data_IF_566178400789
#
_entry.id   IF_566178400789
#
_cell.length_a   1.000
_cell.length_b   1.000
_cell.length_c   1.000
_cell.angle_alpha   90.00
_cell.angle_beta   90.00
_cell.angle_gamma   90.00
#
_symmetry.space_group_name_H-M   'P 1'
#
loop_
_entity.id
_entity.type
_entity.pdbx_description
1 polymer ?
#
# COMPACT_ATOMS: atom_id res chain seq x y z
N UNK A 1 -1.45 44.60 -69.64
CA UNK A 1 -2.50 43.93 -69.42
C UNK A 1 -2.17 42.56 -69.29
N UNK A 2 -1.86 42.41 -67.37
CA UNK A 2 -1.35 41.07 -67.19
C UNK A 2 -2.41 40.62 -65.77
N UNK A 3 -2.89 39.29 -66.42
CA UNK A 3 -4.01 39.27 -65.02
C UNK A 3 -3.14 38.30 -64.30
N UNK A 4 -3.47 38.86 -62.81
CA UNK A 4 -3.51 38.17 -61.73
C UNK A 4 -4.27 37.05 -61.61
N UNK A 5 -3.97 35.65 -61.48
CA UNK A 5 -4.36 34.60 -60.81
C UNK A 5 -4.51 34.22 -59.42
N UNK A 6 -5.89 34.77 -58.10
CA UNK A 6 -5.70 34.85 -57.25
C UNK A 6 -6.04 33.43 -56.71
N UNK A 7 -4.84 32.46 -56.37
CA UNK A 7 -5.37 31.45 -55.77
C UNK A 7 -5.66 31.00 -54.27
N UNK A 8 -7.03 30.85 -54.53
CA UNK A 8 -7.52 30.54 -53.20
C UNK A 8 -7.45 28.82 -52.38
N UNK A 9 -6.51 29.11 -51.63
CA UNK A 9 -5.83 27.93 -50.79
C UNK A 9 -7.02 27.77 -49.84
N UNK A 10 -7.97 26.37 -49.37
CA UNK A 10 -9.17 26.15 -48.98
C UNK A 10 -7.86 25.48 -47.80
N UNK A 11 -7.53 26.00 -46.43
CA UNK A 11 -7.20 24.72 -45.51
C UNK A 11 -8.64 24.09 -45.08
N UNK A 12 -8.30 22.83 -45.52
CA UNK A 12 -9.47 21.88 -45.03
C UNK A 12 -8.84 21.74 -43.20
N UNK A 13 -9.39 22.40 -42.24
CA UNK A 13 -9.25 21.79 -40.89
C UNK A 13 -9.72 21.02 -40.20
N UNK A 14 -8.84 19.46 -40.34
CA UNK A 14 -9.54 18.30 -40.17
C UNK A 14 -9.94 18.57 -38.14
N UNK A 15 -10.59 18.75 -38.04
CA UNK A 15 -11.15 18.41 -36.50
C UNK A 15 -11.17 17.23 -36.43
N UNK A 16 -9.77 16.63 -35.65
CA UNK A 16 -9.87 15.94 -34.94
C UNK A 16 -10.80 15.93 -33.56
N UNK A 17 -11.70 15.61 -33.63
CA UNK A 17 -12.58 14.90 -32.22
C UNK A 17 -11.99 14.40 -31.92
N UNK A 18 -10.60 14.37 -30.90
CA UNK A 18 -10.11 13.69 -29.19
C UNK A 18 -11.40 13.14 -28.95
N UNK A 19 -12.05 11.82 -29.27
CA UNK A 19 -12.79 10.95 -28.17
C UNK A 19 -12.25 11.05 -26.69
N UNK A 20 -13.05 11.20 -25.92
CA UNK A 20 -12.46 11.19 -24.83
C UNK A 20 -11.80 10.05 -24.32
N UNK A 21 -10.61 9.88 -23.99
CA UNK A 21 -9.86 8.47 -23.16
C UNK A 21 -11.25 7.97 -22.45
N UNK A 22 -10.96 6.22 -22.93
CA UNK A 22 -12.20 5.81 -22.30
C UNK A 22 -11.95 5.36 -20.64
N UNK A 23 -13.02 5.84 -20.03
CA UNK A 23 -12.52 5.29 -18.16
C UNK A 23 -11.84 4.18 -17.80
N UNK A 24 -11.01 4.60 -17.02
CA UNK A 24 -9.74 4.04 -16.98
C UNK A 24 -10.31 2.94 -15.87
N UNK A 25 -11.14 1.53 -15.36
CA UNK A 25 -11.06 0.88 -14.84
C UNK A 25 -11.11 -0.64 -14.98
N UNK A 26 -9.74 -0.93 -14.64
CA UNK A 26 -9.09 -2.08 -15.13
C UNK A 26 -9.84 -2.98 -14.06
N UNK A 27 -10.25 -4.32 -14.72
CA UNK A 27 -10.35 -5.73 -14.23
C UNK A 27 -8.81 -6.33 -13.27
N UNK A 28 -8.64 -6.48 -12.01
CA UNK A 28 -7.61 -7.24 -11.53
C UNK A 28 -8.10 -8.51 -12.29
N UNK A 29 -6.37 -8.82 -12.55
CA UNK A 29 -6.12 -10.36 -13.09
C UNK A 29 -5.53 -10.70 -12.00
N UNK A 30 -6.53 -11.73 -12.14
CA UNK A 30 -6.13 -13.32 -11.04
C UNK A 30 -5.21 -14.41 -11.75
N UNK A 31 -4.29 -14.71 -10.90
CA UNK A 31 -3.36 -15.57 -11.72
C UNK A 31 -2.29 -16.16 -10.39
N UNK A 32 -2.32 -17.30 -10.53
CA UNK A 32 -1.14 -18.42 -9.40
C UNK A 32 0.02 -17.76 -9.30
N UNK A 33 0.08 -17.24 -8.44
CA UNK A 33 1.30 -16.62 -7.62
C UNK A 33 2.18 -17.78 -7.03
N UNK A 34 3.82 -18.08 -7.28
CA UNK A 34 4.45 -18.92 -6.47
C UNK A 34 5.54 -17.95 -5.97
N UNK A 35 5.58 -18.27 -4.18
CA UNK A 35 6.57 -17.58 -3.76
C UNK A 35 8.46 -17.76 -3.87
N UNK A 36 8.65 -16.68 -4.58
CA UNK A 36 10.00 -16.24 -5.27
C UNK A 36 10.71 -15.96 -3.97
N UNK A 37 10.48 -14.76 -2.95
CA UNK A 37 11.09 -14.36 -2.31
C UNK A 37 10.58 -13.78 -1.25
N UNK A 38 11.19 -13.93 0.35
CA UNK A 38 10.62 -13.44 1.53
C UNK A 38 11.55 -12.50 1.63
N UNK A 39 12.67 -11.97 1.64
CA UNK A 39 12.82 -10.62 2.30
C UNK A 39 13.13 -9.72 0.88
N UNK A 40 12.25 -8.72 0.75
CA UNK A 40 12.32 -7.70 -0.20
C UNK A 40 13.06 -6.35 0.56
N UNK A 41 13.16 -5.84 -1.03
CA UNK A 41 13.47 -4.55 -0.74
C UNK A 41 12.41 -3.93 -1.13
N UNK A 42 12.05 -3.28 -0.47
CA UNK A 42 10.43 -1.45 -0.75
C UNK A 42 10.99 -0.52 -0.67
N UNK A 43 10.73 0.44 -1.98
CA UNK A 43 11.12 1.56 -2.18
C UNK A 43 9.93 2.42 -1.80
N UNK A 44 9.93 3.62 -0.61
CA UNK A 44 9.07 4.26 -0.32
C UNK A 44 9.24 5.39 -1.39
N UNK A 45 8.00 6.00 -1.79
CA UNK A 45 8.22 7.52 -2.35
C UNK A 45 7.17 8.47 -2.09
N UNK A 46 7.89 9.43 -1.36
CA UNK A 46 6.82 10.28 -0.20
C UNK A 46 7.24 11.85 -1.26
N UNK A 47 7.05 12.15 -2.32
CA UNK A 47 7.15 13.14 -3.09
C UNK A 47 5.78 13.93 -2.80
N UNK A 48 5.64 15.24 -2.89
CA UNK A 48 5.22 16.34 -2.74
C UNK A 48 4.40 15.92 -4.61
N UNK A 49 3.53 16.03 -4.57
CA UNK A 49 2.44 16.27 -6.21
C UNK A 49 3.14 17.43 -6.66
N UNK A 50 3.67 16.97 -8.36
CA UNK A 50 3.99 18.18 -9.08
C UNK A 50 3.53 19.61 -8.97
N UNK A 51 4.18 20.46 -9.67
CA UNK A 51 3.42 22.07 -9.38
C UNK A 51 4.00 22.14 -10.69
N UNK A 52 2.61 22.73 -11.93
CA UNK A 52 3.37 23.44 -12.89
C UNK A 52 1.62 24.45 -12.93
N UNK A 53 2.03 25.23 -14.01
CA UNK A 53 0.95 26.06 -14.39
C UNK A 53 0.27 24.61 -15.14
N UNK A 54 -1.45 25.24 -15.23
CA UNK A 54 -2.18 24.26 -15.77
C UNK A 54 -2.03 24.11 -17.37
N UNK A 55 -1.67 25.32 -18.30
CA UNK A 55 -0.84 24.76 -19.28
C UNK A 55 -0.20 23.52 -19.89
N UNK A 56 0.44 23.18 -18.32
CA UNK A 56 1.87 23.13 -18.67
C UNK A 56 1.45 21.00 -17.89
N UNK A 57 0.42 20.75 -17.72
CA UNK A 57 -0.17 19.30 -17.16
C UNK A 57 -0.35 18.69 -17.86
N UNK A 58 0.45 17.77 -18.25
CA UNK A 58 0.34 16.62 -19.36
C UNK A 58 0.64 15.44 -18.32
N UNK A 59 0.03 14.30 -19.51
CA UNK A 59 0.58 13.11 -19.01
C UNK A 59 2.16 12.51 -18.84
N UNK A 60 2.57 13.08 -19.76
CA UNK A 60 3.91 12.99 -19.88
C UNK A 60 4.82 13.56 -18.82
N UNK A 61 4.55 14.54 -18.78
CA UNK A 61 5.10 15.34 -17.54
C UNK A 61 4.65 14.69 -16.17
N UNK A 62 3.51 14.79 -15.82
CA UNK A 62 3.11 13.74 -14.35
C UNK A 62 4.08 12.36 -14.47
N UNK A 63 4.23 12.07 -15.44
CA UNK A 63 4.65 10.34 -15.14
C UNK A 63 6.37 10.33 -15.30
N UNK A 64 6.42 11.24 -15.92
CA UNK A 64 8.33 11.75 -15.93
C UNK A 64 8.73 12.08 -14.34
N UNK A 65 7.85 13.36 -14.05
CA UNK A 65 8.36 13.09 -12.27
C UNK A 65 8.13 12.02 -11.32
N UNK A 66 7.24 11.07 -11.59
CA UNK A 66 7.26 10.36 -10.82
C UNK A 66 8.32 9.22 -11.16
N UNK A 67 8.00 8.87 -12.51
CA UNK A 67 9.67 8.08 -12.67
C UNK A 67 10.68 8.48 -12.32
N UNK A 68 10.82 9.87 -12.39
CA UNK A 68 12.55 10.56 -11.98
C UNK A 68 12.48 10.01 -10.71
N UNK A 69 11.41 10.46 -9.86
CA UNK A 69 11.26 9.91 -8.26
C UNK A 69 11.99 8.30 -8.38
N UNK A 70 10.83 7.94 -8.34
CA UNK A 70 10.82 5.81 -8.13
C UNK A 70 12.61 5.62 -9.20
N UNK A 71 13.13 6.68 -9.77
CA UNK A 71 14.59 5.83 -10.31
C UNK A 71 15.45 6.19 -9.54
N UNK A 72 15.41 7.13 -8.60
CA UNK A 72 16.57 7.77 -7.64
C UNK A 72 16.93 6.01 -6.51
N UNK A 73 15.61 5.63 -6.90
CA UNK A 73 15.40 4.16 -5.84
C UNK A 73 16.02 2.72 -6.76
N UNK A 74 15.82 3.09 -7.98
CA UNK A 74 16.63 1.95 -8.41
C UNK A 74 17.78 0.73 -8.80
N UNK A 75 18.66 2.02 -8.03
CA UNK A 75 19.90 0.94 -7.91
C UNK A 75 19.88 0.37 -6.68
N UNK A 76 18.47 0.26 -5.63
CA UNK A 76 18.96 -0.32 -4.79
C UNK A 76 17.86 -2.05 -5.05
N UNK A 77 17.33 -2.03 -6.56
CA UNK A 77 16.75 -3.11 -6.90
C UNK A 77 15.70 -3.06 -5.71
N UNK A 78 14.13 -2.23 -5.91
CA UNK A 78 13.04 -2.52 -4.89
C UNK A 78 12.27 -3.83 -5.58
N UNK A 79 11.83 -4.79 -4.97
CA UNK A 79 10.79 -5.53 -5.40
C UNK A 79 9.29 -5.23 -5.12
N UNK A 80 9.35 -4.09 -4.46
CA UNK A 80 8.19 -3.02 -4.10
C UNK A 80 7.96 -2.07 -4.33
N UNK A 81 7.42 -1.19 -5.59
CA UNK A 81 7.67 0.47 -4.56
C UNK A 81 6.11 0.80 -4.21
N UNK A 82 6.27 1.36 -3.02
CA UNK A 82 5.13 2.33 -2.50
C UNK A 82 4.87 3.64 -2.70
N UNK A 83 3.97 4.48 -3.74
CA UNK A 83 3.99 5.55 -3.64
C UNK A 83 2.77 6.33 -2.85
N UNK A 84 2.23 7.39 -2.68
CA UNK A 84 1.62 8.42 -1.67
C UNK A 84 0.34 8.30 -2.47
N UNK A 85 -0.60 9.20 -2.14
CA UNK A 85 -2.08 9.20 -2.29
C UNK A 85 -2.17 10.50 -3.35
N UNK A 86 -2.93 10.27 -4.48
CA UNK A 86 -3.41 10.91 -5.75
C UNK A 86 -2.12 11.13 -6.58
N UNK A 87 -1.21 10.47 -7.06
CA UNK A 87 0.20 11.28 -7.61
C UNK A 87 -0.44 11.86 -8.83
N UNK A 88 -1.35 11.43 -9.39
CA UNK A 88 -2.05 11.92 -10.57
C UNK A 88 -2.23 13.52 -11.09
N UNK A 89 -2.42 14.15 -9.89
CA UNK A 89 -3.27 15.48 -9.76
C UNK A 89 -2.18 15.83 -9.73
N UNK A 90 -2.12 17.69 -9.73
CA UNK A 90 -0.99 18.58 -9.53
C UNK A 90 -1.67 19.30 -8.44
N UNK A 91 -0.18 20.31 -7.80
CA UNK A 91 -0.64 21.29 -6.87
C UNK A 91 -1.57 21.76 -7.28
N UNK A 92 -2.26 22.97 -6.38
CA UNK A 92 -3.39 23.95 -7.40
C UNK A 92 -4.71 23.53 -8.11
N UNK A 93 -4.76 22.70 -8.20
CA UNK A 93 -6.12 21.84 -9.30
C UNK A 93 -7.10 22.48 -8.16
N UNK A 94 -8.20 23.15 -8.89
CA UNK A 94 -9.57 23.06 -8.40
C UNK A 94 -10.08 21.96 -8.77
N UNK A 95 -10.79 21.53 -7.56
CA UNK A 95 -11.90 20.25 -8.35
C UNK A 95 -12.78 19.98 -9.91
N UNK A 96 -12.95 20.76 -9.75
CA UNK A 96 -13.03 21.14 -11.32
C UNK A 96 -12.34 20.80 -12.58
N UNK A 97 -10.99 21.10 -12.05
CA UNK A 97 -9.84 20.70 -13.25
C UNK A 97 -9.33 19.48 -12.81
N UNK A 98 -9.11 18.70 -11.53
CA UNK A 98 -8.94 17.49 -11.26
C UNK A 98 -9.69 16.47 -11.88
N UNK A 99 -11.58 16.56 -11.69
CA UNK A 99 -12.23 15.86 -12.46
C UNK A 99 -11.82 16.43 -14.13
N UNK A 100 -11.92 17.62 -14.66
CA UNK A 100 -11.45 17.07 -16.04
C UNK A 100 -10.59 16.65 -16.38
N UNK A 101 -9.52 16.88 -15.61
CA UNK A 101 -8.07 16.46 -15.85
C UNK A 101 -8.32 14.65 -15.82
N UNK A 102 -8.82 13.96 -14.85
CA UNK A 102 -9.00 12.64 -14.96
C UNK A 102 -9.80 12.10 -16.22
N UNK A 103 -10.89 12.90 -16.79
CA UNK A 103 -11.74 12.40 -17.43
C UNK A 103 -11.65 12.63 -18.71
N UNK A 104 -10.80 13.87 -19.15
CA UNK A 104 -10.60 14.69 -20.25
C UNK A 104 -9.31 14.42 -21.00
N UNK A 105 -8.25 14.35 -20.17
CA UNK A 105 -6.67 14.77 -20.06
C UNK A 105 -5.82 13.16 -19.63
N UNK A 106 -5.77 12.76 -18.63
CA UNK A 106 -5.28 11.39 -17.79
C UNK A 106 -6.23 10.57 -19.00
N UNK A 107 -6.90 10.22 -18.59
CA UNK A 107 -7.27 8.58 -19.11
C UNK A 107 -6.69 7.72 -18.06
N UNK A 108 -5.96 6.76 -19.05
CA UNK A 108 -5.79 5.91 -18.30
C UNK A 108 -4.15 5.43 -18.37
N UNK A 109 -3.73 7.05 -18.91
CA UNK A 109 -2.08 7.38 -19.04
C UNK A 109 -1.04 6.75 -18.00
N UNK A 110 -1.49 7.48 -17.20
CA UNK A 110 -0.17 7.25 -15.69
C UNK A 110 -0.39 5.81 -15.46
N UNK A 111 -1.97 5.13 -15.66
CA UNK A 111 -1.68 3.53 -15.43
C UNK A 111 -0.95 2.89 -16.23
N UNK A 112 -1.33 2.74 -17.21
CA UNK A 112 -0.15 2.33 -18.85
C UNK A 112 1.54 2.95 -18.39
N UNK A 113 1.58 3.90 -17.98
CA UNK A 113 3.11 4.10 -17.59
C UNK A 113 3.50 3.40 -16.67
N UNK A 114 3.12 3.42 -15.38
CA UNK A 114 2.95 2.75 -14.08
C UNK A 114 3.23 1.25 -15.00
N UNK A 115 2.13 0.44 -15.13
CA UNK A 115 2.31 -0.99 -15.59
C UNK A 115 3.78 -0.85 -16.30
N UNK A 116 4.04 -0.31 -17.21
CA UNK A 116 5.51 -0.22 -17.97
C UNK A 116 6.63 -0.16 -17.54
N UNK A 117 6.72 0.93 -16.48
CA UNK A 117 7.55 0.70 -15.20
C UNK A 117 7.89 -0.48 -14.19
N UNK A 118 6.31 -1.02 -14.02
CA UNK A 118 6.57 -2.54 -13.39
C UNK A 118 7.57 -3.72 -14.35
N UNK A 119 7.00 -3.50 -15.37
CA UNK A 119 7.82 -4.53 -16.02
C UNK A 119 9.30 -4.42 -16.38
N UNK A 120 9.70 -3.07 -17.00
CA UNK A 120 11.11 -2.53 -16.85
C UNK A 120 11.59 -2.87 -15.83
N UNK A 121 11.64 -3.21 -14.42
CA UNK A 121 12.21 -3.04 -13.29
C UNK A 121 11.92 -4.54 -12.52
N UNK A 122 10.60 -5.01 -13.55
CA UNK A 122 10.50 -6.30 -12.78
C UNK A 122 10.03 -6.53 -11.44
N UNK A 123 9.60 -5.71 -10.81
CA UNK A 123 9.04 -5.25 -9.42
C UNK A 123 7.48 -4.98 -9.20
N UNK A 124 7.24 -4.71 -8.27
CA UNK A 124 5.80 -4.41 -7.56
C UNK A 124 5.48 -2.87 -7.85
N UNK A 125 4.65 -2.54 -8.25
CA UNK A 125 4.32 -0.81 -8.17
C UNK A 125 2.83 -0.69 -7.49
N UNK A 126 2.80 -0.06 -5.92
CA UNK A 126 1.39 0.41 -5.72
C UNK A 126 1.26 2.14 -5.76
N UNK A 127 0.65 2.34 -6.26
CA UNK A 127 -0.08 3.68 -6.46
C UNK A 127 -1.36 4.04 -6.20
N UNK A 128 -1.95 5.20 -6.00
CA UNK A 128 -2.80 5.86 -5.68
C UNK A 128 -3.13 6.68 -6.72
N UNK A 129 -4.19 6.71 -7.17
CA UNK A 129 -5.13 8.03 -8.34
C UNK A 129 -6.90 7.52 -8.14
N UNK A 130 -7.44 8.41 -8.78
CA UNK A 130 -8.55 8.58 -8.96
C UNK A 130 -9.24 7.89 -10.47
N UNK A 131 -9.69 7.31 -9.94
CA UNK A 131 -10.78 6.98 -11.27
C UNK A 131 -12.02 6.90 -11.63
N UNK A 132 -12.66 7.18 -12.80
CA UNK A 132 -13.94 6.74 -13.00
C UNK A 132 -14.75 5.82 -13.19
N UNK A 133 -15.79 5.53 -12.57
CA UNK A 133 -16.52 4.32 -12.38
C UNK A 133 -17.23 4.47 -13.79
N UNK A 134 -18.21 3.35 -13.99
CA UNK A 134 -19.16 3.25 -14.86
C UNK A 134 -20.50 3.96 -14.58
N UNK A 135 -20.77 4.38 -13.69
CA UNK A 135 -22.11 4.76 -13.19
C UNK A 135 -21.34 6.50 -13.15
N UNK A 136 -20.55 6.77 -13.86
CA UNK A 136 -20.07 8.31 -13.92
C UNK A 136 -19.55 9.29 -12.41
N UNK A 137 -19.35 8.50 -11.06
CA UNK A 137 -18.85 8.49 -10.19
C UNK A 137 -17.46 8.31 -9.76
N UNK A 138 -16.96 8.54 -9.00
CA UNK A 138 -15.26 8.49 -8.74
C UNK A 138 -15.13 7.59 -7.61
N UNK A 139 -13.90 7.08 -7.48
CA UNK A 139 -13.04 6.07 -6.69
C UNK A 139 -11.95 6.99 -6.22
N UNK A 140 -11.63 6.90 -5.35
CA UNK A 140 -10.09 7.04 -4.92
C UNK A 140 -9.73 5.92 -5.11
N UNK A 141 -8.27 5.55 -5.23
CA UNK A 141 -8.39 3.99 -5.68
C UNK A 141 -6.98 3.62 -5.38
N UNK A 142 -6.47 3.13 -4.98
CA UNK A 142 -4.94 2.35 -5.19
C UNK A 142 -5.21 0.83 -6.19
N UNK A 143 -3.96 1.07 -6.91
CA UNK A 143 -3.49 -0.03 -7.83
C UNK A 143 -2.15 -0.76 -7.48
N UNK A 144 -2.63 -1.77 -7.38
CA UNK A 144 -1.41 -2.64 -7.41
C UNK A 144 -1.07 -3.51 -8.63
N UNK A 145 0.36 -3.14 -8.89
CA UNK A 145 0.86 -3.77 -10.73
C UNK A 145 1.56 -4.81 -10.15
N UNK A 146 1.50 -6.10 -11.13
CA UNK A 146 3.08 -6.85 -10.70
C UNK A 146 4.09 -6.99 -11.49
N UNK A 147 5.47 -8.09 -11.20
CA UNK A 147 6.17 -7.70 -12.27
C UNK A 147 6.13 -7.36 -13.84
N UNK A 148 5.67 -8.30 -14.22
CA UNK A 148 4.93 -8.31 -15.69
C UNK A 148 4.08 -7.55 -15.76
N UNK A 149 3.76 -6.28 -14.90
CA UNK A 149 2.81 -5.18 -15.56
C UNK A 149 1.60 -5.44 -15.46
N UNK A 150 0.99 -6.14 -15.04
CA UNK A 150 -0.22 -6.87 -14.74
C UNK A 150 -1.02 -6.05 -13.93
N UNK A 151 -2.66 -5.04 -13.60
CA UNK A 151 -2.97 -4.69 -12.63
C UNK A 151 -3.47 -5.85 -11.83
N UNK A 152 -3.12 -6.12 -10.35
CA UNK A 152 -3.44 -7.49 -9.65
C UNK A 152 -4.41 -7.35 -8.55
N UNK A 153 -4.57 -6.14 -8.64
CA UNK A 153 -5.40 -5.73 -7.27
C UNK A 153 -6.03 -4.11 -6.88
N UNK A 154 -6.96 -3.54 -7.14
CA UNK A 154 -7.64 -2.44 -7.47
C UNK A 154 -8.13 -2.10 -5.62
N UNK A 155 -7.95 -1.57 -4.66
CA UNK A 155 -8.73 -0.69 -3.89
C UNK A 155 -9.44 0.16 -3.64
N UNK A 156 -10.47 0.36 -3.63
CA UNK A 156 -11.34 1.68 -3.48
C UNK A 156 -11.19 1.96 -2.07
N UNK A 157 -10.85 3.40 -2.18
CA UNK A 157 -10.74 3.75 -0.69
C UNK A 157 -12.21 3.53 0.19
N UNK A 158 -11.73 3.36 1.39
CA UNK A 158 -13.22 2.34 2.44
C UNK A 158 -13.81 3.81 2.94
N UNK A 159 -12.99 5.19 3.26
CA UNK A 159 -13.53 5.94 4.10
C UNK A 159 -12.80 6.99 3.67
N UNK A 160 -13.58 7.83 2.01
CA UNK A 160 -13.47 8.94 1.62
C UNK A 160 -13.52 10.08 2.84
N UNK A 161 -12.75 10.88 2.41
CA UNK A 161 -13.05 12.48 3.73
C UNK A 161 -14.52 13.01 3.22
N UNK A 162 -14.73 13.60 4.48
CA UNK A 162 -16.29 14.95 3.98
C UNK A 162 -15.76 15.19 2.51
N UNK A 163 -14.78 15.81 2.33
CA UNK A 163 -14.54 16.64 1.37
C UNK A 163 -14.70 15.75 0.43
N UNK A 164 -13.96 14.29 0.03
CA UNK A 164 -14.13 14.15 -1.20
C UNK A 164 -15.77 13.11 -1.41
N UNK A 165 -16.71 13.33 -0.30
CA UNK A 165 -17.82 12.58 -0.34
C UNK A 165 -18.68 13.53 -0.98
N UNK A 166 -18.55 14.81 -0.61
CA UNK A 166 -19.41 15.94 -0.58
C UNK A 166 -18.94 16.71 -2.20
N UNK A 167 -18.07 16.76 -2.44
CA UNK A 167 -17.14 17.29 -3.79
C UNK A 167 -18.51 17.08 -5.22
N UNK A 168 -18.81 18.61 -5.41
CA UNK A 168 -19.91 18.51 -6.60
C UNK A 168 -19.51 18.23 -7.97
N UNK A 169 -18.12 18.25 -8.08
CA UNK A 169 -17.24 17.99 -9.18
C UNK A 169 -16.61 16.62 -9.13
N UNK A 170 -16.48 16.07 -8.20
CA UNK A 170 -15.28 14.60 -7.97
C UNK A 170 -16.23 14.06 -6.90
N UNK A 171 -17.38 13.30 -6.94
CA UNK A 171 -17.94 12.98 -5.32
C UNK A 171 -17.66 11.47 -5.32
N UNK A 172 -16.70 11.07 -4.87
CA UNK A 172 -15.65 10.12 -4.50
C UNK A 172 -16.66 9.45 -3.89
N UNK A 173 -17.25 7.93 -4.21
CA UNK A 173 -17.98 6.63 -3.74
C UNK A 173 -17.22 5.99 -2.75
N UNK A 174 -17.54 5.29 -1.56
CA UNK A 174 -16.72 4.69 -0.65
C UNK A 174 -16.60 2.85 -1.51
N UNK A 175 -15.34 2.37 -0.89
CA UNK A 175 -15.14 1.22 -1.64
C UNK A 175 -15.95 0.08 -0.45
N UNK A 176 -15.75 -1.12 -0.77
CA UNK A 176 -16.43 -2.26 0.12
C UNK A 176 -16.03 -2.14 1.00
N UNK A 177 -14.60 -2.22 1.30
CA UNK A 177 -13.88 -2.77 2.59
C UNK A 177 -12.15 -3.07 1.91
N UNK A 178 -11.53 -3.76 2.81
CA UNK A 178 -9.88 -4.21 2.63
C UNK A 178 -10.05 -4.66 0.80
N UNK A 179 -8.59 -4.99 0.73
CA UNK A 179 -8.75 -5.63 -0.34
C UNK A 179 -6.89 -6.29 0.26
N UNK A 180 -7.21 -7.44 -0.30
CA UNK A 180 -5.38 -8.29 -0.40
C UNK A 180 -5.32 -8.96 -1.37
N UNK A 181 -4.28 -9.07 -2.14
CA UNK A 181 -3.65 -10.06 -2.96
C UNK A 181 -2.24 -10.67 -2.98
N UNK A 182 -2.42 -12.11 -3.08
CA UNK A 182 -1.41 -12.79 -3.02
C UNK A 182 -0.26 -12.13 -3.99
N UNK A 183 1.21 -11.76 -3.29
CA UNK A 183 2.19 -11.50 -4.21
C UNK A 183 3.47 -12.77 -4.42
N UNK A 184 4.22 -12.57 -4.50
CA UNK A 184 5.71 -14.10 -4.77
C UNK A 184 6.13 -13.46 -3.59
N UNK A 185 6.18 -12.43 -2.65
CA UNK A 185 6.89 -12.17 -1.71
C UNK A 185 5.41 -12.54 -0.21
N UNK A 186 4.44 -12.89 -0.52
CA UNK A 186 3.40 -12.77 0.54
C UNK A 186 2.40 -11.97 0.03
N UNK A 187 1.42 -12.08 0.96
CA UNK A 187 0.20 -11.38 0.58
C UNK A 187 0.28 -9.61 0.82
N UNK A 188 -0.72 -9.04 0.31
CA UNK A 188 -0.39 -7.55 0.06
C UNK A 188 -1.47 -7.03 0.71
N UNK A 189 -2.04 -6.50 1.28
CA UNK A 189 -3.04 -5.20 1.41
C UNK A 189 -2.86 -4.18 1.54
N UNK A 190 -3.82 -2.90 1.60
CA UNK A 190 -3.81 -1.41 1.02
C UNK A 190 -4.49 -0.91 2.69
N UNK A 191 -3.94 0.62 2.35
CA UNK A 191 -5.02 1.54 3.29
C UNK A 191 -4.81 2.57 2.75
N UNK A 192 -6.03 4.20 2.79
CA UNK A 192 -5.53 4.74 1.71
C UNK A 192 -5.59 5.94 3.00
N UNK A 193 -5.06 6.83 3.23
CA UNK A 193 -5.41 7.94 4.21
C UNK A 193 -6.19 8.52 5.32
N UNK A 194 -7.13 8.61 5.50
CA UNK A 194 -8.32 8.91 6.42
C UNK A 194 -8.99 7.36 6.92
N UNK A 195 -8.97 6.14 5.88
CA UNK A 195 -8.71 5.27 6.46
C UNK A 195 -8.32 4.47 7.50
N UNK A 196 -7.22 5.16 7.79
CA UNK A 196 -6.15 4.33 9.04
C UNK A 196 -6.92 4.82 10.45
N UNK A 197 -8.08 6.02 10.27
CA UNK A 197 -8.48 6.52 11.84
C UNK A 197 -10.18 5.50 12.23
N UNK A 198 -9.67 3.96 11.51
CA UNK A 198 -11.13 3.10 11.36
C UNK A 198 -10.72 1.92 11.73
N UNK A 199 -11.40 1.79 13.16
CA UNK A 199 -10.86 0.73 14.08
C UNK A 199 -11.25 -0.81 12.97
N UNK A 200 -12.86 -0.34 12.85
CA UNK A 200 -13.16 -1.63 12.05
C UNK A 200 -12.98 -2.03 10.85
N UNK A 201 -12.33 -0.74 9.75
CA UNK A 201 -11.31 -1.10 8.43
C UNK A 201 -10.23 -2.08 9.05
N UNK A 202 -9.39 -1.57 10.33
CA UNK A 202 -8.00 -2.18 10.60
C UNK A 202 -8.40 -3.57 10.81
N UNK A 203 -9.09 -3.98 11.78
CA UNK A 203 -9.45 -5.24 12.26
C UNK A 203 -10.23 -5.97 10.95
N UNK A 204 -10.77 -5.41 9.98
CA UNK A 204 -11.44 -6.17 8.62
C UNK A 204 -10.02 -6.76 7.60
N UNK A 205 -9.27 -5.57 7.84
CA UNK A 205 -7.73 -5.82 7.05
C UNK A 205 -6.85 -7.04 7.53
N UNK A 206 -6.73 -6.96 8.72
CA UNK A 206 -6.02 -8.32 10.05
C UNK A 206 -6.86 -9.56 9.44
N UNK A 207 -8.16 -9.37 9.61
CA UNK A 207 -8.58 -10.57 9.19
C UNK A 207 -8.22 -11.29 7.77
N UNK A 208 -7.44 -10.59 6.71
CA UNK A 208 -6.99 -11.27 5.68
C UNK A 208 -5.80 -11.41 6.11
N UNK A 209 -5.17 -11.35 7.01
CA UNK A 209 -4.05 -11.89 7.51
C UNK A 209 -2.73 -11.76 6.58
N UNK A 210 -2.26 -9.87 6.24
CA UNK A 210 -1.43 -9.15 5.24
C UNK A 210 0.02 -9.92 5.85
N UNK A 211 0.83 -10.06 4.81
CA UNK A 211 2.03 -9.85 5.12
C UNK A 211 2.60 -8.32 5.49
N UNK A 212 2.03 -7.72 3.88
CA UNK A 212 2.59 -5.96 4.00
C UNK A 212 1.25 -5.43 3.96
N UNK A 213 1.11 -4.06 4.68
CA UNK A 213 0.55 -3.19 4.18
C UNK A 213 0.63 -2.01 3.91
N UNK A 214 0.62 -1.59 2.35
CA UNK A 214 0.94 -0.51 1.70
C UNK A 214 -0.21 0.63 2.21
N UNK A 215 0.25 1.57 1.88
CA UNK A 215 -0.23 2.67 3.00
C UNK A 215 -0.10 4.20 2.42
N UNK A 216 -0.25 4.54 1.37
CA UNK A 216 -0.67 5.49 0.46
C UNK A 216 -1.80 7.00 1.09
N UNK A 217 -0.81 8.07 1.31
CA UNK A 217 -1.35 8.99 2.13
C UNK A 217 -1.05 10.34 1.91
N UNK A 218 -2.09 11.60 2.45
CA UNK A 218 -1.71 12.78 2.57
C UNK A 218 -1.70 13.39 3.58
N UNK A 219 -1.80 12.32 4.76
CA UNK A 219 -1.29 12.90 6.19
C UNK A 219 -0.30 11.65 6.66
N UNK A 220 0.03 11.17 8.09
CA UNK A 220 0.84 10.72 8.61
C UNK A 220 0.68 9.84 9.26
N UNK A 221 -0.64 10.20 10.11
CA UNK A 221 -1.60 8.96 11.03
C UNK A 221 -0.92 8.63 11.77
N UNK A 222 0.30 9.05 12.58
CA UNK A 222 1.31 9.54 13.53
C UNK A 222 1.55 7.86 14.32
N UNK A 223 0.56 7.61 15.44
CA UNK A 223 0.29 6.31 16.18
C UNK A 223 -0.19 5.14 15.56
N UNK A 224 -1.04 5.26 14.44
CA UNK A 224 -2.43 4.71 13.77
C UNK A 224 -0.98 4.09 12.82
N UNK A 225 -0.18 4.59 12.20
CA UNK A 225 0.29 3.39 11.28
C UNK A 225 1.47 2.32 12.45
N UNK A 226 1.60 2.12 13.14
CA UNK A 226 2.10 1.53 14.34
C UNK A 226 1.10 0.39 14.95
N UNK A 227 -0.37 1.29 15.11
CA UNK A 227 -1.04 0.04 15.55
C UNK A 227 -2.11 -0.57 14.50
N UNK A 228 -1.69 -0.12 13.59
CA UNK A 228 -2.23 -1.26 12.58
C UNK A 228 -1.02 -2.14 12.06
N UNK A 229 0.15 -1.92 12.36
CA UNK A 229 1.00 -2.91 11.79
C UNK A 229 1.28 -3.92 12.84
N UNK A 230 0.73 -3.48 14.39
CA UNK A 230 0.61 -4.87 15.13
C UNK A 230 -0.67 -5.00 15.25
N UNK A 231 -1.73 -4.83 15.13
CA UNK A 231 -3.02 -5.17 14.56
C UNK A 231 -3.77 -6.57 13.42
N UNK A 232 -2.55 -6.19 12.65
CA UNK A 232 -2.55 -6.91 11.24
C UNK A 232 -1.27 -8.26 11.34
N UNK A 233 -0.46 -8.04 12.48
CA UNK A 233 0.95 -8.72 12.72
C UNK A 233 1.45 -8.49 11.06
N UNK A 234 1.35 -7.55 10.22
CA UNK A 234 2.04 -7.05 9.09
C UNK A 234 2.92 -6.09 8.96
N UNK A 235 3.63 -5.84 8.12
CA UNK A 235 4.56 -4.79 7.70
C UNK A 235 3.44 -3.69 7.53
N UNK A 236 4.04 -2.59 7.95
CA UNK A 236 3.39 -1.43 7.66
C UNK A 236 4.19 -0.22 6.74
N UNK A 237 3.84 -0.54 5.44
CA UNK A 237 4.83 0.32 5.07
C UNK A 237 3.83 1.98 4.18
N UNK A 238 4.41 2.81 4.96
CA UNK A 238 3.44 4.52 4.80
C UNK A 238 4.44 5.28 3.71
N UNK A 239 4.06 5.52 3.05
CA UNK A 239 4.40 6.53 1.91
C UNK A 239 3.39 7.68 1.69
N UNK A 240 3.70 8.41 2.15
CA UNK A 240 3.64 10.02 2.73
C UNK A 240 3.69 11.22 2.05
N UNK A 241 2.96 12.00 1.17
CA UNK A 241 3.07 13.18 0.85
C UNK A 241 3.80 13.99 1.30
N UNK A 242 4.66 14.62 0.66
CA UNK A 242 5.81 16.30 0.90
C UNK A 242 6.72 15.72 2.24
N UNK A 243 6.65 16.49 3.39
CA UNK A 243 7.74 17.00 4.16
C UNK A 243 7.25 15.79 5.39
N UNK A 244 6.31 15.29 5.15
CA UNK A 244 5.91 14.16 6.08
C UNK A 244 6.72 12.75 6.72
N UNK A 245 6.87 12.34 7.46
CA UNK A 245 7.32 11.04 8.26
C UNK A 245 7.62 9.84 6.77
N UNK A 246 8.08 9.34 6.42
CA UNK A 246 7.71 7.81 5.78
C UNK A 246 8.26 6.88 6.70
N UNK A 247 7.32 6.06 7.10
CA UNK A 247 7.83 4.74 8.12
C UNK A 247 7.36 3.86 7.57
N UNK A 248 8.30 2.37 8.38
CA UNK A 248 8.12 1.27 8.28
C UNK A 248 7.90 0.66 9.62
N UNK A 249 7.10 -0.24 9.73
CA UNK A 249 6.83 -0.25 11.31
C UNK A 249 6.78 -2.34 10.81
N UNK A 250 7.66 -2.78 11.79
CA UNK A 250 7.25 -4.16 11.84
C UNK A 250 5.81 -4.67 12.31
N UNK A 251 5.89 -6.26 12.33
CA UNK A 251 4.84 -6.84 12.80
C UNK A 251 4.31 -6.61 14.16
N UNK A 252 5.64 -7.05 15.15
CA UNK A 252 5.32 -6.67 16.36
C UNK A 252 4.79 -4.94 16.80
N UNK A 253 5.03 -4.03 15.97
CA UNK A 253 4.78 -2.97 16.27
C UNK A 253 6.03 -1.82 16.66
N UNK A 254 7.76 -2.60 16.13
CA UNK A 254 8.89 -1.92 15.78
C UNK A 254 8.80 -1.02 15.13
N UNK A 255 9.46 -0.05 15.38
CA UNK A 255 9.97 1.28 14.43
C UNK A 255 11.13 0.69 13.32
N UNK A 256 11.03 0.59 12.15
CA UNK A 256 11.76 0.22 11.06
C UNK A 256 12.96 1.51 10.50
N UNK A 257 11.55 1.86 9.76
CA UNK A 257 12.30 3.15 9.19
C UNK A 257 11.33 3.92 9.80
N UNK A 258 12.42 5.61 9.75
CA UNK A 258 11.34 6.64 10.05
C UNK A 258 12.46 7.45 9.40
N UNK A 259 11.94 8.22 8.16
CA UNK A 259 12.21 9.07 7.47
C UNK A 259 11.53 10.62 7.37
N UNK A 260 12.48 11.81 8.12
CA UNK A 260 11.45 12.86 7.85
C UNK A 260 12.19 13.70 6.88
N UNK A 261 11.88 14.69 6.90
CA UNK A 261 11.94 16.06 5.68
C UNK A 261 13.20 15.59 4.67
N UNK A 262 14.16 15.24 5.20
CA UNK A 262 15.69 15.27 3.90
C UNK A 262 15.48 14.10 3.15
N UNK A 263 14.70 12.96 3.35
CA UNK A 263 14.28 12.30 2.11
C UNK A 263 13.52 11.97 2.11
N UNK A 264 13.03 12.32 0.41
CA UNK A 264 12.06 12.63 -0.11
C UNK A 264 11.79 10.73 -0.59
N UNK A 265 12.57 9.64 -0.03
CA UNK A 265 12.83 8.31 -0.82
C UNK A 265 13.40 8.04 -0.40
N UNK A 266 13.36 6.58 0.04
CA UNK A 266 14.54 5.69 0.45
C UNK A 266 14.01 4.08 0.06
N UNK A 267 14.75 3.25 -0.03
CA UNK A 267 14.52 1.59 0.24
C UNK A 267 15.05 1.15 0.89
N UNK A 268 13.98 0.15 1.92
CA UNK A 268 13.96 -0.28 2.77
C UNK A 268 14.02 -2.00 2.82
N UNK A 269 14.54 -2.73 3.62
CA UNK A 269 14.60 -4.27 3.49
C UNK A 269 13.59 -4.31 4.55
N UNK A 270 12.50 -5.74 4.49
CA UNK A 270 11.17 -6.04 5.18
C UNK A 270 11.32 -7.41 4.49
N UNK A 271 11.38 -8.33 6.07
CA UNK A 271 11.19 -10.00 5.46
C UNK A 271 9.87 -10.45 5.83
N UNK A 272 9.30 -11.10 4.83
CA UNK A 272 8.28 -11.64 5.22
C UNK A 272 8.23 -13.44 5.47
N UNK A 273 9.60 -13.66 5.60
CA UNK A 273 9.41 -14.89 6.43
C UNK A 273 9.69 -14.56 8.24
N UNK A 274 8.41 -14.51 8.42
CA UNK A 274 8.57 -14.36 9.91
C UNK A 274 7.37 -14.73 10.98
N UNK A 275 7.36 -14.61 12.37
CA UNK A 275 6.13 -15.14 13.13
C UNK A 275 6.15 -14.30 14.00
N UNK A 276 5.49 -13.55 14.78
CA UNK A 276 4.80 -12.46 15.72
C UNK A 276 4.83 -14.05 17.10
N UNK A 277 5.29 -13.88 17.82
CA UNK A 277 5.56 -14.27 19.32
C UNK A 277 5.21 -13.78 20.72
N UNK A 278 4.32 -14.21 21.39
CA UNK A 278 4.13 -13.30 22.58
C UNK A 278 5.64 -13.79 23.42
N UNK A 279 5.71 -12.99 24.40
CA UNK A 279 6.82 -13.16 25.10
C UNK A 279 7.25 -13.98 26.02
N UNK A 280 6.03 -13.76 27.27
CA UNK A 280 5.44 -15.10 28.76
C UNK A 280 5.98 -15.73 28.78
N UNK A 281 6.10 -17.01 27.73
CA UNK A 281 6.00 -18.45 28.06
C UNK A 281 7.19 -18.80 27.34
N UNK A 282 7.60 -17.90 26.00
CA UNK A 282 8.40 -17.84 24.67
C UNK A 282 9.77 -17.54 24.98
N UNK A 283 10.35 -17.33 26.01
CA UNK A 283 11.61 -16.33 26.11
C UNK A 283 12.86 -17.58 25.45
N UNK A 284 12.41 -18.65 26.81
CA UNK A 284 13.51 -19.84 27.01
C UNK A 284 13.51 -20.29 25.91
N UNK A 285 12.63 -20.51 24.49
CA UNK A 285 12.46 -20.92 23.78
C UNK A 285 12.82 -20.11 22.09
N UNK A 286 12.73 -18.85 22.31
CA UNK A 286 13.48 -17.88 21.44
C UNK A 286 14.90 -17.95 21.48
N UNK A 287 15.67 -18.14 23.36
CA UNK A 287 17.20 -18.14 23.47
C UNK A 287 17.66 -19.66 23.01
N UNK A 288 17.04 -20.35 22.66
CA UNK A 288 17.31 -21.97 22.31
C UNK A 288 17.34 -21.49 20.62
N UNK A 289 16.44 -20.49 20.21
CA UNK A 289 16.32 -20.87 18.57
C UNK A 289 17.49 -19.62 18.40
N UNK A 290 18.17 -19.22 18.31
CA UNK A 290 19.09 -18.09 18.63
C UNK A 290 20.22 -18.28 18.64
N UNK A 291 20.27 -19.20 19.81
CA UNK A 291 21.44 -20.33 20.04
C UNK A 291 21.94 -21.32 18.78
N UNK A 292 20.92 -22.30 18.41
CA UNK A 292 20.96 -23.38 17.36
C UNK A 292 21.43 -22.61 16.15
N UNK A 293 20.66 -21.30 15.81
CA UNK A 293 20.46 -20.57 14.37
C UNK A 293 21.17 -19.76 14.01
N UNK A 294 21.94 -19.06 14.87
CA UNK A 294 22.52 -17.56 14.77
C UNK A 294 22.03 -16.41 14.08
N UNK A 295 22.86 -16.31 13.17
CA UNK A 295 22.70 -15.04 11.85
C UNK A 295 21.24 -15.63 10.87
N UNK A 296 21.16 -16.94 11.28
CA UNK A 296 19.69 -17.19 10.07
C UNK A 296 18.10 -16.92 10.63
N UNK A 297 18.57 -16.70 12.07
CA UNK A 297 17.02 -16.00 12.58
C UNK A 297 17.87 -14.60 12.92
N UNK A 298 16.41 -13.61 13.12
CA UNK A 298 16.51 -12.67 14.07
C UNK A 298 15.14 -12.21 15.04
N UNK A 299 15.82 -11.87 15.96
CA UNK A 299 14.73 -11.43 16.79
C UNK A 299 14.66 -9.96 17.11
N UNK A 300 13.30 -9.63 16.54
CA UNK A 300 13.12 -7.99 16.79
C UNK A 300 12.40 -7.95 17.72
N UNK A 301 12.89 -7.02 18.49
CA UNK A 301 12.11 -6.73 20.07
C UNK A 301 11.23 -5.28 19.89
N UNK A 302 10.03 -5.09 20.25
CA UNK A 302 9.08 -4.24 20.04
C UNK A 302 9.38 -3.59 21.88
N UNK A 303 9.86 -4.58 22.75
CA UNK A 303 10.32 -3.85 24.21
C UNK A 303 8.71 -3.54 25.01
N UNK A 304 8.32 -2.72 24.55
CA UNK A 304 6.85 -2.10 25.27
C UNK A 304 5.86 -2.82 24.97
N UNK A 305 5.62 -3.76 24.20
CA UNK A 305 4.20 -4.68 23.92
C UNK A 305 3.91 -6.08 23.82
N UNK A 306 5.11 -6.87 24.83
CA UNK A 306 5.52 -7.89 25.14
C UNK A 306 5.21 -8.56 24.58
N UNK A 307 5.76 -8.80 22.90
CA UNK A 307 5.90 -9.43 21.44
C UNK A 307 7.15 -9.23 21.02
N UNK A 308 7.57 -10.16 20.11
CA UNK A 308 8.60 -9.70 19.52
C UNK A 308 8.10 -10.83 17.72
N UNK A 309 8.88 -9.95 16.75
CA UNK A 309 9.16 -11.00 15.23
C UNK A 309 10.30 -11.59 15.54
N UNK A 310 9.93 -12.65 15.26
CA UNK A 310 10.67 -13.87 15.06
C UNK A 310 11.30 -13.55 13.17
N UNK A 311 12.22 -13.57 13.10
CA UNK A 311 12.07 -13.65 11.29
C UNK A 311 13.35 -14.91 11.10
N UNK A 312 13.32 -15.26 9.88
CA UNK A 312 14.04 -16.13 9.28
C UNK A 312 14.90 -15.54 8.16
N UNK A 313 16.72 -15.22 8.17
CA UNK A 313 17.01 -14.98 7.00
C UNK A 313 17.47 -15.69 6.43
N UNK A 314 17.02 -17.37 6.22
CA UNK A 314 17.26 -18.36 5.82
C UNK A 314 16.04 -18.82 4.70
N UNK A 315 16.32 -18.74 3.15
CA UNK A 315 15.25 -19.49 2.73
C UNK A 315 14.84 -20.52 2.35
N UNK A 316 16.33 -21.16 3.37
CA UNK A 316 15.59 -22.91 3.25
C UNK A 316 14.79 -23.02 4.55
N UNK A 317 14.95 -22.24 5.68
CA UNK A 317 14.20 -22.68 7.03
C UNK A 317 13.09 -21.63 6.64
N UNK A 318 11.82 -21.68 7.13
CA UNK A 318 10.40 -21.20 7.10
C UNK A 318 10.45 -20.75 8.76
N UNK A 319 10.33 -19.34 9.69
CA UNK A 319 10.08 -19.12 10.48
C UNK A 319 9.07 -19.80 11.43
N UNK A 320 8.05 -20.52 10.25
CA UNK A 320 7.20 -21.50 11.29
C UNK A 320 7.74 -23.04 11.51
N UNK A 321 8.53 -23.23 10.98
CA UNK A 321 9.73 -24.43 11.41
C UNK A 321 9.87 -23.93 12.41
N UNK A 322 10.81 -22.84 12.83
CA UNK A 322 11.69 -22.29 14.12
C UNK A 322 10.16 -22.44 15.24
N UNK A 323 9.17 -21.75 14.86
CA UNK A 323 8.08 -21.76 15.76
C UNK A 323 7.57 -23.05 16.50
N UNK A 324 7.39 -23.99 15.92
CA UNK A 324 7.08 -25.70 15.87
C UNK A 324 8.07 -26.16 16.50
N UNK A 325 9.47 -26.23 16.35
CA UNK A 325 10.61 -26.81 16.43
C UNK A 325 10.69 -26.50 18.35
N UNK A 326 10.78 -25.46 18.15
CA UNK A 326 10.88 -24.71 19.80
C UNK A 326 10.11 -24.65 20.69
N UNK A 327 8.32 -24.93 20.18
CA UNK A 327 7.39 -25.20 20.79
C UNK A 327 6.74 -23.69 20.42
N UNK A 328 7.13 -22.35 20.01
CA UNK A 328 6.54 -20.99 20.63
C UNK A 328 5.15 -20.80 20.26
N UNK A 329 4.77 -19.99 21.19
CA UNK A 329 3.56 -19.88 20.83
C UNK A 329 3.29 -18.18 19.99
N UNK A 330 2.68 -17.92 19.06
CA UNK A 330 2.19 -17.07 18.70
C UNK A 330 1.69 -16.10 19.09
N UNK A 331 1.55 -14.75 18.98
CA UNK A 331 0.44 -14.06 19.42
C UNK A 331 -0.72 -14.00 19.26
N UNK A 332 -0.75 -14.54 17.97
CA UNK A 332 -2.48 -14.87 18.26
C UNK A 332 -3.11 -15.90 18.91
N UNK A 333 -1.46 -17.35 18.71
CA UNK A 333 -2.48 -18.32 19.83
C UNK A 333 -2.59 -17.50 21.37
N UNK A 334 -1.77 -17.02 21.54
CA UNK A 334 -1.66 -16.45 22.56
C UNK A 334 -2.97 -16.01 23.58
N UNK A 335 -3.39 -14.81 22.49
CA UNK A 335 -4.80 -14.00 22.53
C UNK A 335 -5.78 -14.52 22.57
N UNK A 336 -6.10 -15.77 21.74
CA UNK A 336 -7.31 -16.94 21.37
C UNK A 336 -7.37 -17.76 22.33
N UNK A 337 -5.86 -18.28 23.27
CA UNK A 337 -6.31 -18.86 24.53
C UNK A 337 -6.44 -18.13 25.50
N UNK A 338 -6.27 -16.78 25.85
CA UNK A 338 -6.52 -15.46 26.79
C UNK A 338 -7.76 -15.48 26.72
N UNK A 339 -8.81 -15.45 25.49
CA UNK A 339 -9.84 -15.10 25.07
C UNK A 339 -10.56 -16.41 25.64
N UNK A 340 -10.07 -17.71 25.30
CA UNK A 340 -11.05 -18.90 25.61
C UNK A 340 -11.00 -18.79 27.64
N UNK A 341 -9.71 -18.95 27.79
CA UNK A 341 -9.80 -18.97 29.41
C UNK A 341 -10.74 -17.88 30.28
N UNK A 342 -10.60 -16.41 29.74
CA UNK A 342 -11.73 -15.76 30.48
C UNK A 342 -12.72 -16.04 29.86
N UNK A 343 -13.91 -16.74 29.15
CA UNK A 343 -15.04 -16.84 28.75
C UNK A 343 -15.57 -17.93 29.73
N UNK A 344 -14.63 -19.26 29.94
CA UNK A 344 -14.59 -20.08 30.97
C UNK A 344 -14.83 -19.67 32.59
N UNK A 345 -13.95 -18.70 32.60
CA UNK A 345 -13.78 -18.21 33.99
C UNK A 345 -15.43 -17.72 34.38
N UNK A 346 -15.96 -16.79 33.27
CA UNK A 346 -16.99 -15.93 33.46
C UNK A 346 -18.31 -17.12 33.78
N UNK A 347 -18.34 -18.20 32.75
CA UNK A 347 -19.34 -19.34 32.70
C UNK A 347 -19.22 -19.51 34.27
N UNK A 348 -18.09 -20.20 34.37
CA UNK A 348 -18.09 -20.87 35.66
C UNK A 348 -18.54 -19.86 36.93
N UNK A 349 -18.22 -18.36 37.04
CA UNK A 349 -18.82 -17.63 38.18
C UNK A 349 -20.14 -17.90 38.03
N UNK A 350 -20.64 -17.46 36.50
CA UNK A 350 -22.50 -17.40 36.74
C UNK A 350 -23.42 -18.75 37.32
N UNK A 351 -22.65 -19.77 36.70
CA UNK A 351 -23.03 -21.08 37.63
C UNK A 351 -22.92 -21.29 38.97
N UNK A 352 -22.01 -20.87 39.51
CA UNK A 352 -21.78 -20.96 40.84
C UNK A 352 -22.89 -20.14 41.92
N UNK A 353 -23.52 -18.93 41.03
CA UNK A 353 -24.20 -17.66 41.39
C UNK A 353 -25.66 -17.71 41.42
N UNK A 354 -25.56 -18.69 40.32
CA UNK A 354 -27.11 -19.11 40.32
C UNK A 354 -27.55 -20.59 41.38
N UNK A 355 -26.91 -20.93 41.69
CA UNK A 355 -27.00 -21.81 42.71
C UNK A 355 -26.47 -21.75 44.18
N UNK A 356 -27.10 -20.76 44.52
CA UNK A 356 -27.58 -19.73 45.52
C UNK A 356 -28.79 -19.27 45.32
#
# INVERSE_FOLDING_TARGET
>A
MTKRIVSCSLAVAALWACAAPPPCDPTPVKKPVSMLKREIAVAIIGMDRPKVPLSGATVEACVKYWVDAMDREAPNRPDLFVLPEGIDFWQGFTRREMRDWVVGVRGDGVLRAMQAYARKRGAYVVFNSYRQRSDGRFANCTFAIDREGDVVAVYDKAYPTQWELECPHLTVVPGPGPVAVETDFGRLAFATCFDLNFRDMMEATAALKPDVVAFSSFYHGGFWQRAWALTCRAWFVGATVGNKSKDVWGPSGEGVFHCHDYFKTATVKVNTNYAVCHLDFNLGGLEKAVAKYGPRVTVREAGSVGCVTLCSNDPALKASEVVAEFGLETLSEYYSRSQRLRGGAIENKTRKGTMK
#
